data_IF_791682836096
#
_entry.id   IF_791682836096
#
_cell.length_a   1.000
_cell.length_b   1.000
_cell.length_c   1.000
_cell.angle_alpha   90.00
_cell.angle_beta   90.00
_cell.angle_gamma   90.00
#
_symmetry.space_group_name_H-M   'P 1'
#
loop_
_entity.id
_entity.type
_entity.pdbx_description
1 polymer ?
#
# COMPACT_ATOMS: atom_id res chain seq x y z
N UNK A 1 14.80 6.04 -10.44
CA UNK A 1 15.00 5.68 -11.07
C UNK A 1 13.49 4.91 -12.08
N UNK A 2 13.68 5.09 -12.82
CA UNK A 2 12.27 4.85 -13.81
C UNK A 2 11.62 2.95 -12.92
N UNK A 3 11.27 2.48 -12.52
CA UNK A 3 10.37 1.26 -12.51
C UNK A 3 10.07 0.67 -13.75
N UNK A 4 11.10 -0.35 -13.95
CA UNK A 4 10.90 -0.81 -15.58
C UNK A 4 9.56 -1.10 -15.97
N UNK A 5 9.11 -0.46 -17.19
CA UNK A 5 8.15 -0.54 -17.89
C UNK A 5 8.74 -1.51 -18.81
N UNK A 6 7.49 -3.42 -19.16
CA UNK A 6 7.66 -3.83 -19.91
C UNK A 6 7.38 -5.15 -18.94
N UNK A 7 6.66 -5.66 -17.81
CA UNK A 7 6.07 -6.61 -17.72
C UNK A 7 4.96 -6.75 -18.71
N UNK A 8 4.80 -7.60 -19.82
CA UNK A 8 3.31 -7.25 -20.76
C UNK A 8 2.48 -7.93 -20.13
N UNK A 9 1.23 -7.60 -19.37
CA UNK A 9 0.28 -7.88 -18.76
C UNK A 9 -0.44 -9.32 -19.25
N UNK A 10 0.40 -10.38 -18.49
CA UNK A 10 -0.34 -11.62 -18.62
C UNK A 10 -1.67 -11.51 -17.77
N UNK A 11 -2.89 -12.03 -18.99
CA UNK A 11 -4.07 -12.56 -18.78
C UNK A 11 -4.34 -12.97 -17.46
N UNK A 12 -5.03 -12.31 -16.27
CA UNK A 12 -4.97 -13.07 -14.66
C UNK A 12 -6.17 -14.13 -14.80
N UNK A 13 -6.15 -15.38 -13.87
CA UNK A 13 -7.13 -16.49 -14.00
C UNK A 13 -8.18 -15.77 -13.90
N UNK A 14 -8.96 -16.83 -14.62
CA UNK A 14 -10.27 -16.38 -14.33
C UNK A 14 -11.00 -17.18 -13.10
N UNK A 15 -11.05 -15.90 -12.15
CA UNK A 15 -11.66 -16.93 -11.01
C UNK A 15 -13.09 -16.90 -10.58
N UNK A 16 -13.75 -17.59 -10.18
CA UNK A 16 -15.39 -17.73 -9.24
C UNK A 16 -15.25 -16.32 -8.18
N UNK A 17 -16.29 -16.52 -7.29
CA UNK A 17 -16.72 -15.30 -6.65
C UNK A 17 -15.92 -15.64 -5.16
N UNK A 18 -15.80 -17.08 -5.01
CA UNK A 18 -15.46 -17.55 -4.03
C UNK A 18 -14.03 -17.83 -3.61
N UNK A 19 -13.72 -17.39 -5.23
CA UNK A 19 -12.35 -18.10 -4.94
C UNK A 19 -11.43 -16.34 -4.76
N UNK A 20 -12.50 -15.40 -5.57
CA UNK A 20 -11.80 -14.05 -5.51
C UNK A 20 -12.25 -13.69 -3.51
N UNK A 21 -13.38 -14.17 -3.24
CA UNK A 21 -13.51 -13.79 -1.67
C UNK A 21 -12.34 -14.52 -0.90
N UNK A 22 -11.97 -15.70 -0.79
CA UNK A 22 -11.01 -16.41 -0.20
C UNK A 22 -9.48 -15.95 -0.25
N UNK A 23 -9.15 -15.28 -1.37
CA UNK A 23 -7.45 -14.40 -1.79
C UNK A 23 -8.32 -12.78 -0.87
N UNK A 24 -9.35 -12.36 -0.94
CA UNK A 24 -9.08 -11.27 -0.20
C UNK A 24 -9.09 -11.32 1.06
N UNK A 25 -10.16 -12.33 1.98
CA UNK A 25 -9.40 -12.83 3.01
C UNK A 25 -8.26 -13.06 3.57
N UNK A 26 -7.48 -13.86 3.17
CA UNK A 26 -6.29 -14.10 3.29
C UNK A 26 -5.10 -12.99 3.12
N UNK A 27 -5.59 -12.21 2.30
CA UNK A 27 -4.78 -10.90 1.76
C UNK A 27 -5.04 -9.62 3.02
N UNK A 28 -6.28 -9.68 3.89
CA UNK A 28 -6.72 -9.01 4.90
C UNK A 28 -5.80 -9.28 6.11
N UNK A 29 -5.66 -10.85 6.43
CA UNK A 29 -5.68 -11.44 7.01
C UNK A 29 -3.95 -11.54 7.57
N UNK A 30 -3.74 -11.90 6.03
CA UNK A 30 -2.24 -11.12 6.40
C UNK A 30 -1.59 -9.93 6.60
N UNK A 31 -2.01 -8.83 5.64
CA UNK A 31 -2.14 -7.66 6.58
C UNK A 31 -2.19 -7.16 7.72
N UNK A 32 -3.26 -7.83 8.55
CA UNK A 32 -3.66 -8.27 9.93
C UNK A 32 -2.07 -8.41 10.60
N UNK A 33 -2.09 -9.65 10.40
CA UNK A 33 -0.62 -10.45 11.47
C UNK A 33 0.86 -9.81 10.60
N UNK A 34 1.28 -9.24 9.87
CA UNK A 34 2.00 -8.62 9.56
C UNK A 34 2.22 -7.51 10.61
N UNK A 35 1.12 -6.31 10.22
CA UNK A 35 0.54 -4.90 10.88
C UNK A 35 1.21 -5.88 12.65
N UNK A 36 0.66 -6.92 12.96
CA UNK A 36 0.57 -7.46 14.57
C UNK A 36 2.26 -7.67 14.74
N UNK A 37 3.23 -8.21 13.66
CA UNK A 37 4.45 -8.53 13.71
C UNK A 37 5.54 -7.39 13.92
N UNK A 38 4.93 -6.43 13.36
CA UNK A 38 6.18 -5.07 13.06
C UNK A 38 5.66 -3.85 14.08
N UNK A 39 4.24 -3.86 14.04
CA UNK A 39 3.95 -2.40 15.52
C UNK A 39 4.99 -2.49 16.71
N UNK A 40 5.12 -3.49 17.52
CA UNK A 40 6.10 -3.49 18.43
C UNK A 40 7.32 -3.01 18.27
N UNK A 41 7.79 -3.51 17.00
CA UNK A 41 9.57 -3.05 16.72
C UNK A 41 9.28 -1.61 16.14
N UNK A 42 7.76 -1.13 15.64
CA UNK A 42 8.16 0.20 14.75
C UNK A 42 7.90 1.20 16.08
N UNK A 43 8.97 2.44 15.25
CA UNK A 43 8.87 3.40 16.65
C UNK A 43 8.19 4.71 15.95
N UNK A 44 7.42 5.42 16.35
CA UNK A 44 7.00 6.24 15.82
C UNK A 44 7.30 7.48 14.87
N UNK A 45 7.09 7.70 13.54
CA UNK A 45 7.04 8.67 13.20
C UNK A 45 8.06 10.04 13.50
N UNK A 46 8.74 10.66 13.18
CA UNK A 46 9.47 11.80 13.79
C UNK A 46 8.64 13.06 12.99
N UNK A 47 7.84 13.69 14.04
CA UNK A 47 6.94 14.63 13.63
C UNK A 47 8.15 16.11 12.68
N UNK A 48 7.42 15.91 11.70
CA UNK A 48 7.89 17.33 11.06
C UNK A 48 6.45 18.19 10.42
N UNK A 49 6.92 19.19 10.68
CA UNK A 49 6.21 20.55 10.27
C UNK A 49 5.61 20.49 8.84
N UNK A 50 6.61 19.64 7.75
CA UNK A 50 5.89 19.29 6.47
C UNK A 50 4.60 18.55 6.43
N UNK A 51 5.02 17.68 7.23
CA UNK A 51 3.69 16.62 7.05
C UNK A 51 2.59 17.44 7.68
N UNK A 52 2.70 18.21 8.55
CA UNK A 52 0.61 18.97 9.11
C UNK A 52 0.43 19.79 7.82
N UNK A 53 1.12 20.36 6.59
CA UNK A 53 0.41 20.75 5.51
C UNK A 53 -0.45 19.70 4.61
N UNK A 54 -0.30 18.65 4.80
CA UNK A 54 -1.09 17.21 3.66
C UNK A 54 -1.29 16.01 4.93
N UNK A 55 -1.54 15.82 6.10
CA UNK A 55 -1.63 15.31 7.23
C UNK A 55 -2.02 15.51 8.14
N UNK A 56 -3.61 15.30 8.48
CA UNK A 56 -3.83 15.82 10.02
C UNK A 56 -3.13 15.32 10.89
N UNK A 57 -2.83 15.85 12.20
CA UNK A 57 -1.91 15.69 12.91
C UNK A 57 -2.08 14.44 13.80
N UNK A 58 -3.66 14.22 14.11
CA UNK A 58 -4.05 12.85 14.60
C UNK A 58 -3.29 11.34 14.10
N UNK A 59 -3.03 11.79 12.32
CA UNK A 59 -2.81 10.49 11.62
C UNK A 59 -1.41 10.55 11.76
N UNK A 60 -0.73 11.41 12.18
CA UNK A 60 1.07 11.69 12.25
C UNK A 60 1.31 10.95 13.42
N UNK A 61 0.33 11.35 14.62
CA UNK A 61 0.69 10.27 15.82
C UNK A 61 0.52 9.32 16.14
N UNK A 62 0.10 8.43 15.22
CA UNK A 62 -0.50 7.23 14.90
C UNK A 62 0.37 6.16 14.05
N UNK A 63 1.26 7.07 12.90
CA UNK A 63 1.60 6.31 12.03
C UNK A 63 3.62 5.57 13.09
N UNK A 64 3.66 4.56 12.53
CA UNK A 64 4.81 3.66 13.09
C UNK A 64 5.96 3.31 11.87
N UNK A 65 7.39 3.85 12.11
CA UNK A 65 8.12 3.11 10.78
C UNK A 65 8.97 2.39 11.30
N UNK A 66 9.51 1.46 10.63
CA UNK A 66 10.59 0.15 10.62
C UNK A 66 11.53 0.42 9.96
N UNK A 67 12.27 0.27 10.11
CA UNK A 67 13.60 0.39 9.50
C UNK A 67 14.56 -0.82 9.78
N UNK A 68 14.39 -2.02 9.27
CA UNK A 68 14.84 -3.66 9.79
C UNK A 68 16.02 -3.80 9.21
N UNK A 69 16.80 -3.13 8.60
CA UNK A 69 18.12 -3.26 8.22
C UNK A 69 18.45 -4.15 6.99
N UNK A 70 19.02 -5.20 6.81
CA UNK A 70 18.96 -5.81 5.52
C UNK A 70 17.90 -7.27 5.95
N UNK A 71 16.96 -7.41 6.71
CA UNK A 71 15.81 -8.02 6.59
C UNK A 71 14.93 -7.95 5.61
N UNK A 72 14.39 -8.45 5.39
CA UNK A 72 13.12 -7.86 4.27
C UNK A 72 11.92 -8.45 4.63
N UNK A 73 11.00 -8.08 4.16
CA UNK A 73 9.13 -8.54 4.24
C UNK A 73 9.04 -10.00 3.73
N UNK A 74 9.00 -11.27 3.88
CA UNK A 74 9.09 -12.10 3.16
C UNK A 74 7.51 -11.96 2.13
N UNK A 75 7.61 -12.92 1.26
CA UNK A 75 6.49 -12.90 0.43
C UNK A 75 5.47 -13.66 1.20
N UNK A 76 4.55 -13.16 1.03
CA UNK A 76 3.23 -14.16 1.30
C UNK A 76 2.76 -15.53 1.46
N UNK A 77 2.37 -16.54 2.02
CA UNK A 77 2.57 -17.56 2.45
C UNK A 77 1.78 -18.10 1.12
N UNK A 78 0.64 -17.64 1.52
CA UNK A 78 -0.42 -17.87 0.16
C UNK A 78 -0.15 -17.85 -1.25
N UNK A 79 1.26 -16.74 -2.15
CA UNK A 79 1.34 -17.29 -3.33
C UNK A 79 1.86 -18.29 -3.97
N UNK A 80 1.77 -19.27 -3.12
CA UNK A 80 2.30 -20.35 -3.92
C UNK A 80 1.15 -21.34 -4.23
N UNK A 81 -0.05 -21.02 -3.35
CA UNK A 81 -1.31 -21.26 -3.98
C UNK A 81 -1.72 -20.07 -4.96
N UNK A 82 -1.67 -19.12 -5.22
CA UNK A 82 -1.83 -18.30 -5.67
C UNK A 82 -1.31 -18.50 -7.42
N UNK A 83 -0.63 -19.19 -7.53
CA UNK A 83 0.94 -19.50 -8.66
C UNK A 83 0.31 -20.63 -8.82
N UNK A 84 -0.54 -21.80 -8.39
CA UNK A 84 -1.21 -22.60 -8.20
C UNK A 84 -2.55 -22.50 -9.56
N UNK A 85 -3.29 -21.19 -9.03
CA UNK A 85 -4.31 -21.13 -9.43
C UNK A 85 -3.71 -20.31 -11.36
N UNK A 86 -2.90 -20.11 -11.29
CA UNK A 86 -2.55 -19.35 -12.53
C UNK A 86 -1.93 -17.57 -12.39
N UNK A 87 -1.58 -17.52 -11.26
CA UNK A 87 -0.97 -15.90 -11.17
C UNK A 87 0.28 -16.22 -11.62
N UNK A 88 0.58 -14.71 -12.09
CA UNK A 88 1.66 -14.43 -12.56
C UNK A 88 1.75 -13.30 -12.68
N UNK A 89 3.34 -12.77 -11.72
CA UNK A 89 3.71 -11.67 -11.27
C UNK A 89 3.03 -11.18 -10.43
N UNK A 90 3.49 -11.37 -9.38
CA UNK A 90 3.30 -11.00 -8.16
C UNK A 90 3.62 -9.93 -7.34
N UNK A 91 3.37 -9.01 -6.63
CA UNK A 91 4.34 -8.14 -6.35
C UNK A 91 5.29 -9.08 -5.41
N UNK A 92 6.62 -8.57 -5.37
CA UNK A 92 7.74 -9.62 -4.29
C UNK A 92 8.00 -8.54 -3.42
N UNK A 93 7.38 -9.09 -2.16
CA UNK A 93 7.83 -7.95 -1.03
C UNK A 93 9.26 -8.20 -0.74
N UNK A 94 10.17 -8.86 -0.89
CA UNK A 94 11.72 -8.78 -0.99
C UNK A 94 12.15 -7.79 -1.35
N UNK A 95 11.93 -7.26 -2.49
CA UNK A 95 12.30 -6.20 -3.64
C UNK A 95 11.51 -4.54 -3.65
N UNK A 96 10.35 -4.58 -2.45
CA UNK A 96 9.54 -3.29 -2.58
C UNK A 96 10.26 -2.53 -1.92
N UNK A 97 10.89 -1.17 -1.75
CA UNK A 97 11.43 -0.13 -1.22
C UNK A 97 10.84 -0.19 0.40
N UNK A 98 9.41 -0.10 0.36
CA UNK A 98 8.47 0.20 1.35
C UNK A 98 7.08 -0.52 1.20
N UNK A 99 6.71 -0.75 2.34
CA UNK A 99 5.44 -1.97 2.59
C UNK A 99 4.32 -1.37 4.04
N UNK A 100 3.68 -0.90 3.63
CA UNK A 100 2.43 -0.44 4.57
C UNK A 100 1.59 -1.61 4.80
N UNK A 101 1.46 -1.67 6.63
CA UNK A 101 0.84 -2.85 7.07
C UNK A 101 -0.67 -1.92 8.07
N UNK A 102 -1.69 -1.03 7.37
CA UNK A 102 -2.34 -0.35 8.29
C UNK A 102 -1.86 0.92 9.02
N UNK A 103 -1.56 0.80 10.07
CA UNK A 103 -0.76 1.68 10.53
C UNK A 103 0.48 2.19 10.50
N UNK A 104 1.50 0.94 10.41
CA UNK A 104 3.10 0.74 10.14
C UNK A 104 3.70 0.71 8.70
N UNK A 105 4.61 1.25 8.58
CA UNK A 105 5.59 0.87 7.26
C UNK A 105 6.56 0.52 7.80
N UNK A 106 7.09 -0.58 6.81
CA UNK A 106 8.40 -1.42 6.87
C UNK A 106 9.08 -0.36 5.55
N UNK A 107 10.06 0.25 5.89
CA UNK A 107 11.02 0.85 4.97
C UNK A 107 12.29 -0.30 4.35
N UNK A 108 12.31 -0.72 3.15
CA UNK A 108 13.48 -1.12 2.92
C UNK A 108 14.53 -0.52 2.54
N UNK A 109 14.43 0.60 1.79
CA UNK A 109 15.13 1.22 1.43
C UNK A 109 15.25 2.50 1.87
N UNK A 110 16.46 3.62 1.51
CA UNK A 110 16.55 5.00 2.50
C UNK A 110 14.99 5.72 3.16
N UNK A 111 14.99 6.48 3.63
CA UNK A 111 13.98 7.12 3.79
C UNK A 111 14.06 8.55 3.09
N UNK A 112 13.31 8.46 1.58
CA UNK A 112 13.13 9.98 0.96
C UNK A 112 11.87 10.17 1.75
N UNK A 113 11.46 11.80 1.34
CA UNK A 113 10.43 12.34 1.70
C UNK A 113 9.50 12.21 1.02
N UNK A 114 9.58 12.05 -0.63
CA UNK A 114 8.97 11.02 -1.28
C UNK A 114 8.66 9.60 -0.97
N UNK A 115 8.97 8.00 -0.86
CA UNK A 115 8.74 7.33 -0.49
C UNK A 115 8.09 7.52 1.12
N UNK A 116 8.35 7.87 2.08
CA UNK A 116 7.43 8.46 3.45
C UNK A 116 6.40 9.09 3.10
N UNK A 117 6.06 10.39 1.92
CA UNK A 117 4.69 10.33 1.23
C UNK A 117 3.63 9.84 1.10
N UNK A 118 4.26 8.83 -0.07
CA UNK A 118 3.65 7.76 -0.35
C UNK A 118 2.82 6.42 0.45
N UNK A 119 4.00 6.24 1.79
CA UNK A 119 3.47 5.46 2.22
C UNK A 119 2.19 5.73 3.23
N UNK A 120 2.65 6.82 3.11
CA UNK A 120 1.55 7.46 4.41
C UNK A 120 0.58 7.57 4.09
N UNK A 121 -0.34 7.82 2.51
CA UNK A 121 -1.12 7.98 1.79
C UNK A 121 -1.90 6.36 1.89
N UNK A 122 -1.00 5.86 1.95
CA UNK A 122 -1.72 4.25 2.32
C UNK A 122 -2.21 4.15 3.84
N UNK A 123 -1.58 5.09 4.40
CA UNK A 123 -1.96 4.76 6.28
C UNK A 123 -3.33 5.41 5.94
N UNK A 124 -3.43 6.88 5.35
CA UNK A 124 -4.71 7.38 5.08
C UNK A 124 -5.94 6.25 4.54
N UNK A 125 -5.50 5.38 3.69
CA UNK A 125 -6.75 4.77 2.45
C UNK A 125 -6.90 3.81 3.43
N UNK A 126 -6.20 3.21 4.43
CA UNK A 126 -6.09 2.02 5.60
C UNK A 126 -6.99 2.30 7.01
N UNK A 127 -7.10 3.79 6.92
CA UNK A 127 -7.97 4.59 8.25
C UNK A 127 -9.53 4.53 7.37
N UNK A 128 -9.76 5.14 6.47
CA UNK A 128 -10.40 5.75 5.96
C UNK A 128 -11.35 3.92 5.01
N UNK A 129 -11.07 3.32 4.72
CA UNK A 129 -11.97 2.39 3.97
C UNK A 129 -11.78 0.96 5.32
N UNK A 130 -10.22 0.42 6.07
CA UNK A 130 -10.56 -0.56 6.92
C UNK A 130 -9.61 -1.68 6.29
N UNK A 131 -9.37 -2.34 6.99
CA UNK A 131 -8.15 -3.27 6.64
C UNK A 131 -9.13 -4.22 5.26
N UNK A 132 -10.24 -4.47 5.30
CA UNK A 132 -11.41 -5.43 4.64
C UNK A 132 -11.21 -4.92 3.20
N UNK A 133 -11.61 -3.80 3.40
CA UNK A 133 -11.87 -2.91 1.87
C UNK A 133 -10.69 -2.77 1.48
N UNK A 134 -9.83 -1.87 2.31
CA UNK A 134 -8.49 -2.07 1.47
C UNK A 134 -8.08 -3.18 0.62
N UNK A 135 -8.25 -4.61 1.63
CA UNK A 135 -7.91 -5.60 0.74
C UNK A 135 -8.96 -6.33 -0.60
N UNK A 136 -10.14 -5.76 -0.64
CA UNK A 136 -11.04 -6.07 -1.34
C UNK A 136 -10.48 -5.12 -2.66
N UNK A 137 -10.31 -3.85 -2.28
CA UNK A 137 -10.10 -3.07 -3.91
C UNK A 137 -8.42 -3.49 -4.22
N UNK A 138 -7.80 -3.79 -3.56
CA UNK A 138 -6.26 -4.00 -3.59
C UNK A 138 -6.07 -5.24 -4.68
N UNK A 139 -6.96 -6.49 -4.17
CA UNK A 139 -7.18 -7.84 -5.00
C UNK A 139 -7.97 -7.76 -6.42
N UNK A 140 -9.09 -6.71 -6.37
CA UNK A 140 -9.94 -6.31 -7.45
C UNK A 140 -8.95 -5.52 -8.32
N UNK A 141 -8.39 -4.27 -8.27
CA UNK A 141 -7.64 -3.85 -8.95
C UNK A 141 -6.48 -4.65 -9.46
N UNK A 142 -5.75 -5.22 -8.30
CA UNK A 142 -4.71 -6.40 -9.01
C UNK A 142 -4.82 -7.23 -10.02
N UNK A 143 -6.41 -7.93 -10.20
CA UNK A 143 -6.67 -8.57 -11.21
C UNK A 143 -7.26 -8.04 -12.52
N UNK A 144 -7.34 -6.85 -12.05
CA UNK A 144 -7.95 -5.90 -13.58
C UNK A 144 -6.48 -5.73 -14.50
N UNK A 145 -5.54 -4.77 -13.30
CA UNK A 145 -4.90 -3.83 -13.82
C UNK A 145 -3.60 -4.08 -13.34
N UNK A 146 -2.91 -5.30 -12.60
CA UNK A 146 -1.80 -5.65 -11.82
C UNK A 146 -1.41 -4.82 -10.93
N UNK A 147 -0.38 -4.98 -10.45
CA UNK A 147 0.13 -3.94 -9.31
C UNK A 147 -0.07 -2.94 -9.29
N UNK A 148 0.77 -2.48 -10.45
CA UNK A 148 0.82 -0.39 -11.29
C UNK A 148 -0.80 0.04 -11.80
N UNK A 149 -1.44 -0.88 -12.11
CA UNK A 149 -2.89 -0.75 -12.18
C UNK A 149 -3.88 -1.04 -11.23
N UNK A 150 -3.48 -1.42 -9.40
CA UNK A 150 -3.91 -1.14 -8.43
C UNK A 150 -4.98 0.26 -8.49
N UNK A 151 -6.11 0.68 -8.68
CA UNK A 151 -6.22 1.87 -8.09
C UNK A 151 -5.94 2.70 -6.71
N UNK A 152 -5.54 2.15 -6.16
CA UNK A 152 -4.94 2.60 -4.48
C UNK A 152 -3.64 2.96 -4.93
N UNK A 153 -3.10 2.01 -5.42
CA UNK A 153 -1.53 2.57 -5.90
C UNK A 153 -1.47 3.97 -6.80
N UNK A 154 -2.69 3.95 -7.98
CA UNK A 154 -2.63 5.24 -8.73
C UNK A 154 -2.17 6.10 -7.58
N UNK A 155 -3.53 6.42 -7.28
CA UNK A 155 -3.99 7.43 -5.85
C UNK A 155 -2.75 7.79 -5.04
N UNK A 156 -2.10 6.96 -4.35
CA UNK A 156 -0.67 7.26 -3.79
C UNK A 156 0.15 7.99 -4.65
N UNK A 157 0.20 7.07 -6.21
CA UNK A 157 1.42 7.82 -6.79
C UNK A 157 0.55 9.17 -8.05
N UNK A 158 -0.36 9.59 -7.51
CA UNK A 158 -0.93 11.21 -8.33
C UNK A 158 -0.77 11.85 -6.73
N UNK A 159 -0.65 11.93 -5.75
CA UNK A 159 -0.56 12.72 -4.57
C UNK A 159 0.64 12.29 -4.36
N UNK A 160 1.87 11.82 -4.28
CA UNK A 160 3.41 12.12 -4.62
C UNK A 160 3.86 12.92 -5.60
N UNK A 161 3.10 12.36 -6.64
CA UNK A 161 3.41 13.47 -7.73
C UNK A 161 3.70 14.80 -7.56
N UNK A 162 2.25 15.25 -7.05
CA UNK A 162 1.70 16.67 -6.97
C UNK A 162 3.05 17.04 -5.65
N UNK A 163 3.35 16.69 -4.70
CA UNK A 163 3.71 16.36 -3.35
C UNK A 163 5.89 17.06 -3.96
N UNK A 164 5.99 15.77 -4.91
CA UNK A 164 7.23 16.53 -5.67
C UNK A 164 7.51 17.58 -6.08
N UNK A 165 6.14 17.85 -6.68
CA UNK A 165 6.20 18.82 -8.07
C UNK A 165 6.23 20.24 -7.06
N UNK A 166 6.33 20.01 -5.84
CA UNK A 166 6.22 21.28 -4.37
C UNK A 166 4.74 22.28 -4.53
N UNK A 167 3.46 21.60 -4.58
CA UNK A 167 2.17 21.99 -4.63
C UNK A 167 2.25 22.61 -2.85
N UNK A 168 1.70 23.54 -2.72
CA UNK A 168 1.51 24.27 -1.63
C UNK A 168 0.56 23.08 -0.98
N UNK A 169 0.49 22.94 0.39
CA UNK A 169 0.07 22.16 1.35
C UNK A 169 -1.80 21.62 0.55
N UNK A 170 -1.91 20.54 0.36
CA UNK A 170 -3.57 19.92 -0.16
C UNK A 170 -3.81 18.51 0.80
N UNK A 171 -5.17 19.05 1.23
CA UNK A 171 -5.55 17.70 2.18
C UNK A 171 -5.65 16.33 1.71
N UNK A 172 -4.48 15.28 2.41
CA UNK A 172 -4.62 14.15 2.00
C UNK A 172 -5.94 13.15 1.92
N UNK A 173 -6.30 13.48 3.51
CA UNK A 173 -7.59 12.87 3.54
C UNK A 173 -8.49 13.05 2.66
N UNK A 174 -9.01 14.28 1.98
CA UNK A 174 -10.25 14.42 1.19
C UNK A 174 -10.06 14.86 0.08
N UNK A 175 -8.72 13.98 -0.30
CA UNK A 175 -8.00 13.63 -2.20
C UNK A 175 -8.60 12.30 -1.79
N UNK A 176 -8.62 11.66 -1.00
CA UNK A 176 -8.59 10.02 -0.82
C UNK A 176 -10.17 9.79 -0.62
N UNK A 177 -10.49 10.51 0.61
CA UNK A 177 -12.07 10.40 0.42
C UNK A 177 -12.95 10.77 -0.87
N UNK A 178 -12.52 11.64 -1.44
CA UNK A 178 -12.67 12.26 -2.91
C UNK A 178 -13.15 11.02 -4.23
N UNK A 179 -11.56 10.26 -3.70
CA UNK A 179 -11.62 8.71 -4.61
C UNK A 179 -12.47 7.70 -4.20
N UNK A 180 -12.59 7.82 -2.96
CA UNK A 180 -14.28 6.91 -2.49
C UNK A 180 -15.43 7.55 -2.76
N UNK A 181 -15.62 7.93 -2.81
CA UNK A 181 -16.93 8.74 -2.78
C UNK A 181 -17.49 8.76 -4.51
N UNK A 182 -15.99 9.34 -5.33
CA UNK A 182 -16.08 8.91 -6.77
C UNK A 182 -16.31 7.36 -7.31
N UNK A 183 -15.88 6.51 -6.53
CA UNK A 183 -15.74 5.17 -7.06
C UNK A 183 -14.94 5.10 -7.71
N UNK A 184 -13.56 5.63 -7.37
CA UNK A 184 -12.17 5.37 -8.53
C UNK A 184 -11.01 4.59 -7.99
N UNK A 185 -11.63 3.75 -6.66
CA UNK A 185 -11.26 2.71 -6.25
C UNK A 185 -11.87 1.45 -6.26
#
# INVERSE_FOLDING_TARGET
MLANKQQAEQPQPNLSPQQIASITEAVADYIRAQRGVYHNKAAPLAFSEVWSRFFPISDLERIRILQPGQERVPNPPFYADLERLGFTGLPNFTTMAAITFGDVVVFHDPLTPQLIFHEMVHIVQYRLLGIDEFARLYVRGYLHGGYSGTPLEICAYDLDGRFIMGSVGFDVEAEVQSWIVNGRF
#
